data_IF_124808927892
#
_entry.id   IF_124808927892
#
_cell.length_a   1.000
_cell.length_b   1.000
_cell.length_c   1.000
_cell.angle_alpha   90.00
_cell.angle_beta   90.00
_cell.angle_gamma   90.00
#
_symmetry.space_group_name_H-M   'P 1'
#
loop_
_entity.id
_entity.type
_entity.pdbx_description
1 polymer ?
#
# COMPACT_ATOMS: atom_id res chain seq x y z
N UNK A 1 18.30 -11.56 22.46
CA UNK A 1 18.10 -10.28 23.17
C UNK A 1 17.98 -9.29 22.35
N UNK A 2 17.63 -8.07 22.16
CA UNK A 2 16.96 -7.18 21.42
C UNK A 2 17.70 -5.64 22.03
N UNK A 3 17.42 -4.73 20.79
CA UNK A 3 18.61 -3.39 20.78
C UNK A 3 18.01 -2.48 20.05
N UNK A 4 18.65 -1.21 20.65
CA UNK A 4 17.90 -0.27 19.68
C UNK A 4 19.37 0.70 18.99
N UNK A 5 19.69 0.92 18.00
CA UNK A 5 20.83 1.47 17.84
C UNK A 5 20.71 2.90 16.50
N UNK A 6 21.55 3.74 16.31
CA UNK A 6 21.55 4.72 15.03
C UNK A 6 21.97 3.72 13.61
N UNK A 7 21.72 4.18 12.80
CA UNK A 7 22.33 4.06 11.37
C UNK A 7 24.07 3.72 11.56
N UNK A 8 24.53 5.25 12.11
CA UNK A 8 25.40 5.61 12.74
C UNK A 8 26.53 4.05 13.23
N UNK A 9 26.00 3.24 14.21
CA UNK A 9 26.34 2.82 15.05
C UNK A 9 26.45 1.24 14.28
N UNK A 10 25.01 0.93 13.79
CA UNK A 10 25.15 -0.10 12.86
C UNK A 10 26.24 -0.46 11.34
N UNK A 11 26.74 1.10 10.99
CA UNK A 11 27.91 1.28 10.78
C UNK A 11 29.13 0.55 10.63
N UNK A 12 29.34 1.05 12.19
CA UNK A 12 30.26 0.79 12.56
C UNK A 12 30.64 -0.46 13.46
N UNK A 13 29.82 -1.27 13.60
CA UNK A 13 30.19 -2.32 14.29
C UNK A 13 29.19 -4.08 13.63
N UNK A 14 30.25 -4.55 12.69
CA UNK A 14 29.33 -5.43 11.96
C UNK A 14 28.70 -6.84 12.69
N UNK A 15 29.41 -6.66 13.84
CA UNK A 15 29.55 -7.82 14.43
C UNK A 15 27.95 -7.86 15.06
N UNK A 16 27.32 -6.51 15.67
CA UNK A 16 26.21 -6.65 16.15
C UNK A 16 24.69 -7.73 15.56
N UNK A 17 24.92 -7.81 14.02
CA UNK A 17 24.12 -8.32 13.18
C UNK A 17 23.81 -9.59 14.02
N UNK A 18 25.18 -10.88 14.67
CA UNK A 18 24.71 -12.01 15.06
C UNK A 18 25.03 -11.83 16.77
N UNK A 19 24.80 -11.05 16.89
CA UNK A 19 24.59 -10.37 18.70
C UNK A 19 23.00 -10.63 18.85
N UNK A 20 22.33 -10.26 18.10
CA UNK A 20 20.99 -9.71 18.54
C UNK A 20 20.01 -10.35 17.59
N UNK A 21 18.48 -10.97 18.00
CA UNK A 21 17.72 -11.40 17.52
C UNK A 21 16.86 -10.67 16.49
N UNK A 22 16.81 -8.83 17.18
CA UNK A 22 16.57 -7.93 16.11
C UNK A 22 17.24 -6.47 16.71
N UNK A 23 17.34 -5.37 15.98
CA UNK A 23 17.46 -4.22 16.69
C UNK A 23 16.63 -3.16 15.86
N UNK A 24 16.17 -2.25 16.26
CA UNK A 24 15.53 -1.77 16.34
C UNK A 24 16.32 -0.07 15.88
N UNK A 25 15.89 0.38 14.70
CA UNK A 25 17.11 1.35 13.94
C UNK A 25 16.09 2.91 14.19
N UNK A 26 16.38 3.86 14.60
CA UNK A 26 16.35 5.07 15.43
C UNK A 26 17.51 6.14 14.84
N UNK A 27 16.88 7.35 13.92
CA UNK A 27 17.34 8.63 14.01
C UNK A 27 17.33 8.90 15.06
N UNK A 28 18.67 9.10 15.91
CA UNK A 28 18.88 9.46 17.66
C UNK A 28 18.95 11.08 17.52
N UNK A 29 18.58 12.02 15.45
CA UNK A 29 18.76 13.22 16.02
C UNK A 29 17.62 13.43 15.92
N UNK A 30 16.27 12.49 15.38
CA UNK A 30 15.02 13.32 15.51
C UNK A 30 14.30 12.94 16.35
N UNK A 31 14.48 11.43 17.02
CA UNK A 31 14.07 10.38 17.53
C UNK A 31 12.82 9.81 16.59
N UNK A 32 13.23 9.74 15.21
CA UNK A 32 12.21 9.13 14.05
C UNK A 32 12.77 7.39 13.99
N UNK A 33 11.42 6.66 14.51
CA UNK A 33 12.12 5.54 13.68
C UNK A 33 11.92 4.65 12.43
N UNK A 34 13.28 4.14 12.22
CA UNK A 34 13.33 3.92 10.68
C UNK A 34 12.91 2.64 10.06
N UNK A 35 13.33 1.32 11.36
CA UNK A 35 12.89 0.30 11.05
C UNK A 35 13.34 -0.99 11.90
N UNK A 36 13.23 -2.22 11.26
CA UNK A 36 14.21 -3.42 12.30
C UNK A 36 14.96 -4.01 11.24
N UNK A 37 16.49 -4.43 12.34
CA UNK A 37 16.83 -5.71 11.49
C UNK A 37 16.78 -6.94 11.93
N UNK A 38 16.39 -7.44 11.31
CA UNK A 38 16.02 -9.09 12.01
C UNK A 38 17.37 -10.17 11.70
N UNK A 39 17.98 -10.38 12.67
CA UNK A 39 18.64 -11.94 12.39
C UNK A 39 18.35 -13.02 11.68
N UNK A 40 19.38 -13.63 11.21
CA UNK A 40 19.12 -14.47 9.83
C UNK A 40 18.28 -15.82 10.36
N UNK A 41 18.72 -16.08 11.55
CA UNK A 41 17.28 -17.05 12.25
C UNK A 41 16.07 -17.19 12.39
N UNK A 42 15.36 -15.72 12.30
CA UNK A 42 14.34 -15.35 12.21
C UNK A 42 13.64 -14.95 10.67
N UNK A 43 14.48 -14.34 9.56
CA UNK A 43 14.53 -14.17 8.69
C UNK A 43 13.41 -14.52 7.86
N UNK A 44 13.49 -15.66 7.56
CA UNK A 44 12.80 -16.50 6.69
C UNK A 44 10.79 -16.58 7.07
N UNK A 45 11.33 -16.20 8.38
CA UNK A 45 9.51 -16.77 9.07
C UNK A 45 9.19 -15.34 8.98
N UNK A 46 9.66 -14.45 8.96
CA UNK A 46 9.32 -12.81 9.09
C UNK A 46 8.62 -12.65 7.85
N UNK A 47 9.86 -12.86 6.67
CA UNK A 47 9.29 -13.01 5.29
C UNK A 47 8.14 -13.23 4.74
N UNK A 48 8.16 -14.67 4.94
CA UNK A 48 7.15 -15.47 4.81
C UNK A 48 5.62 -14.79 5.81
N UNK A 49 5.64 -14.40 6.48
CA UNK A 49 4.95 -13.59 7.49
C UNK A 49 4.40 -12.39 6.41
N UNK A 50 5.21 -11.33 6.20
CA UNK A 50 5.38 -10.25 5.24
C UNK A 50 4.86 -10.38 4.04
N UNK A 51 4.67 -11.44 3.11
CA UNK A 51 4.15 -11.68 1.97
C UNK A 51 2.78 -11.92 2.05
N UNK A 52 2.36 -13.29 3.10
CA UNK A 52 1.37 -13.39 3.45
C UNK A 52 0.34 -11.91 3.49
N UNK A 53 0.99 -11.25 4.65
CA UNK A 53 -0.03 -9.92 4.59
C UNK A 53 0.48 -9.08 3.70
N UNK A 54 1.22 -8.92 2.32
CA UNK A 54 1.02 -8.14 1.27
C UNK A 54 0.23 -8.69 0.41
N UNK A 55 -0.05 -10.08 -0.14
CA UNK A 55 -0.97 -10.45 -0.52
C UNK A 55 -2.17 -10.30 -0.40
N UNK A 56 -2.50 -10.48 1.05
CA UNK A 56 -4.08 -10.14 1.14
C UNK A 56 -4.14 -9.06 1.29
N UNK A 57 -3.21 -8.22 1.33
CA UNK A 57 -3.41 -6.36 1.14
C UNK A 57 -3.99 -6.61 -0.29
N UNK A 58 -2.88 -7.25 -1.18
CA UNK A 58 -3.41 -6.24 -2.28
C UNK A 58 -4.50 -7.03 -2.70
N UNK A 59 -5.33 -8.21 -2.53
CA UNK A 59 -6.60 -9.16 -2.36
C UNK A 59 -7.48 -8.36 -1.72
N UNK A 60 -7.87 -7.50 -0.96
CA UNK A 60 -8.30 -6.90 -0.82
C UNK A 60 -8.68 -5.20 -1.44
N UNK A 61 -7.73 -5.35 -2.05
CA UNK A 61 -7.84 -4.16 -2.72
C UNK A 61 -8.34 -4.36 -4.27
N UNK A 62 -8.33 -5.71 -4.83
CA UNK A 62 -8.61 -6.39 -5.75
C UNK A 62 -10.79 -6.64 -5.42
N UNK A 63 -10.26 -7.29 -4.83
CA UNK A 63 -11.85 -7.32 -4.59
C UNK A 63 -12.62 -5.93 -4.44
N UNK A 64 -12.22 -4.85 -3.57
CA UNK A 64 -12.56 -3.72 -3.82
C UNK A 64 -13.15 -2.94 -4.61
N UNK A 65 -12.15 -3.06 -5.88
CA UNK A 65 -12.44 -2.78 -7.14
C UNK A 65 -13.55 -3.89 -7.97
N UNK A 66 -13.84 -4.93 -8.01
CA UNK A 66 -14.29 -5.96 -8.37
C UNK A 66 -15.67 -5.79 -8.29
N UNK A 67 -15.93 -5.08 -6.63
CA UNK A 67 -17.29 -4.82 -6.70
C UNK A 67 -18.08 -3.93 -7.00
N UNK A 68 -16.84 -2.80 -8.07
CA UNK A 68 -17.97 -1.82 -8.64
C UNK A 68 -17.58 -2.50 -10.13
N UNK A 69 -16.86 -3.77 -10.39
CA UNK A 69 -16.86 -4.05 -11.70
C UNK A 69 -18.09 -4.60 -12.24
N UNK A 70 -18.54 -4.31 -13.19
CA UNK A 70 -19.85 -5.18 -13.84
C UNK A 70 -21.17 -4.25 -13.38
N UNK A 71 -21.14 -3.65 -12.05
CA UNK A 71 -21.96 -2.76 -11.38
C UNK A 71 -22.93 -1.71 -11.63
N UNK A 72 -21.51 -1.17 -12.90
CA UNK A 72 -22.22 -0.07 -13.92
C UNK A 72 -23.00 -0.06 -15.08
N UNK A 73 -24.62 -0.36 -14.74
CA UNK A 73 -25.43 -0.30 -15.70
C UNK A 73 -25.57 1.29 -15.96
N UNK A 74 -25.26 1.40 -17.63
CA UNK A 74 -25.33 2.53 -18.56
C UNK A 74 -26.63 2.49 -19.13
N UNK A 75 -27.36 3.51 -18.61
CA UNK A 75 -28.69 3.41 -19.15
C UNK A 75 -29.08 3.59 -20.67
N UNK A 76 -29.70 2.64 -21.11
CA UNK A 76 -29.67 2.50 -22.68
C UNK A 76 -29.78 4.00 -23.34
N UNK A 77 -30.41 4.82 -23.31
CA UNK A 77 -29.90 6.83 -23.91
C UNK A 77 -28.67 6.89 -23.41
N UNK A 78 -27.68 6.25 -22.97
CA UNK A 78 -26.29 6.79 -22.97
C UNK A 78 -25.16 6.40 -23.15
N UNK A 79 -25.55 4.70 -23.58
CA UNK A 79 -24.87 3.53 -23.95
C UNK A 79 -24.24 3.73 -25.39
N UNK A 80 -22.70 3.75 -25.28
CA UNK A 80 -22.04 4.33 -26.77
C UNK A 80 -21.76 5.55 -26.28
N UNK A 81 -22.45 6.88 -25.67
CA UNK A 81 -22.14 8.01 -26.01
C UNK A 81 -20.53 8.33 -24.21
N UNK A 82 -19.78 9.33 -25.09
CA UNK A 82 -18.71 9.81 -24.06
C UNK A 82 -19.26 10.66 -23.04
N UNK A 83 -18.25 11.29 -21.58
CA UNK A 83 -18.46 11.69 -20.40
C UNK A 83 -19.09 13.29 -21.45
N UNK A 84 -18.33 13.47 -22.34
CA UNK A 84 -18.75 15.07 -23.00
C UNK A 84 -20.47 14.98 -23.44
N UNK A 85 -20.49 14.30 -24.52
CA UNK A 85 -21.72 13.90 -25.24
C UNK A 85 -23.06 13.62 -24.21
N UNK A 86 -22.91 13.05 -22.58
CA UNK A 86 -23.80 12.65 -21.75
C UNK A 86 -23.94 14.32 -21.12
N UNK A 87 -22.84 15.24 -20.66
CA UNK A 87 -23.39 16.16 -19.93
C UNK A 87 -24.12 17.03 -21.11
N UNK A 88 -23.74 17.21 -22.20
CA UNK A 88 -24.76 17.96 -23.84
C UNK A 88 -26.13 17.75 -23.39
N UNK A 89 -25.63 16.13 -24.02
CA UNK A 89 -27.85 15.60 -24.13
C UNK A 89 -28.36 16.16 -22.60
N UNK A 90 -27.78 15.93 -21.46
CA UNK A 90 -28.84 16.02 -20.23
C UNK A 90 -28.83 17.38 -19.88
N UNK A 91 -28.04 18.25 -20.73
CA UNK A 91 -28.29 20.41 -20.75
C UNK A 91 -29.48 19.90 -21.59
N UNK A 92 -29.40 19.34 -23.09
CA UNK A 92 -30.52 19.68 -24.14
C UNK A 92 -31.85 18.90 -23.12
N UNK A 93 -32.20 18.05 -22.96
CA UNK A 93 -33.11 17.30 -22.18
C UNK A 93 -33.50 18.22 -21.02
N UNK A 94 -32.32 18.95 -20.14
CA UNK A 94 -32.80 20.00 -18.85
C UNK A 94 -33.23 21.46 -19.41
N UNK A 95 -33.14 21.88 -19.93
CA UNK A 95 -33.17 23.53 -20.67
C UNK A 95 -33.59 23.71 -22.20
N UNK A 96 -33.87 22.52 -23.05
CA UNK A 96 -34.78 22.61 -24.00
C UNK A 96 -34.71 23.91 -24.81
N UNK A 97 -33.35 23.91 -25.53
CA UNK A 97 -33.11 24.91 -26.51
C UNK A 97 -32.90 23.72 -28.07
N UNK A 98 -34.06 24.27 -29.19
CA UNK A 98 -34.36 23.43 -30.36
C UNK A 98 -33.52 22.35 -30.57
#
# INVERSE_FOLDING_TARGET
MTTTMSIRELTRNGSMFGEYDYIDIEDRKSHEYKGVFISAEYADDVKKFLEKKLAKIKQEKLDRIMKFAGKGSIHKRFEKLTVSQIKEKKAKEKYGQE
#
